data_IF_635448476042
#
_entry.id   IF_635448476042
#
_cell.length_a   1.000
_cell.length_b   1.000
_cell.length_c   1.000
_cell.angle_alpha   90.00
_cell.angle_beta   90.00
_cell.angle_gamma   90.00
#
_symmetry.space_group_name_H-M   'P 1'
#
loop_
_entity.id
_entity.type
_entity.pdbx_description
1 polymer ?
#
# COMPACT_ATOMS: atom_id res chain seq x y z
N UNK A 1 7.12 2.37 -3.11
CA UNK A 1 5.91 1.25 -2.63
C UNK A 1 4.98 1.28 -3.00
N UNK A 2 4.39 1.87 -4.31
CA UNK A 2 3.01 1.40 -4.42
C UNK A 2 3.08 0.38 -5.50
N UNK A 3 3.61 0.40 -6.80
CA UNK A 3 3.88 -0.57 -7.32
C UNK A 3 4.46 -2.01 -7.10
N UNK A 4 6.12 -2.14 -6.38
CA UNK A 4 5.58 -3.07 -5.55
C UNK A 4 4.76 -3.88 -4.76
N UNK A 5 3.96 -2.75 -4.11
CA UNK A 5 2.98 -3.27 -3.02
C UNK A 5 1.70 -3.76 -3.95
N UNK A 6 1.36 -3.55 -5.09
CA UNK A 6 0.24 -4.38 -6.04
C UNK A 6 0.55 -5.32 -6.63
N UNK A 7 2.25 -5.27 -7.01
CA UNK A 7 2.59 -6.78 -7.57
C UNK A 7 2.72 -7.87 -6.93
N UNK A 8 3.30 -7.28 -5.12
CA UNK A 8 2.89 -8.95 -3.97
C UNK A 8 1.55 -9.11 -3.56
N UNK A 9 0.74 -8.16 -3.26
CA UNK A 9 -0.46 -8.45 -3.07
C UNK A 9 -1.30 -9.66 -4.31
N UNK A 10 -1.19 -8.76 -5.54
CA UNK A 10 -1.66 -9.48 -6.95
C UNK A 10 -0.91 -10.96 -6.81
N UNK A 11 0.41 -11.18 -6.79
CA UNK A 11 0.60 -12.46 -6.86
C UNK A 11 0.27 -13.11 -5.22
N UNK A 12 0.29 -12.96 -4.18
CA UNK A 12 -0.46 -13.32 -3.12
C UNK A 12 -2.10 -13.88 -3.42
N UNK A 13 -2.82 -12.92 -4.14
CA UNK A 13 -4.52 -13.44 -4.10
C UNK A 13 -4.40 -14.41 -5.50
N UNK A 14 -3.53 -14.58 -6.25
CA UNK A 14 -3.00 -15.71 -7.42
C UNK A 14 -3.37 -16.91 -6.54
N UNK A 15 -2.15 -16.70 -5.61
CA UNK A 15 -1.72 -18.42 -5.00
C UNK A 15 -2.91 -18.49 -4.05
N UNK A 16 -3.61 -17.80 -3.48
CA UNK A 16 -4.91 -18.05 -2.28
C UNK A 16 -6.25 -18.69 -3.29
N UNK A 17 -6.19 -18.78 -4.33
CA UNK A 17 -7.19 -18.83 -5.62
C UNK A 17 -8.00 -20.34 -4.48
N UNK A 18 -8.52 -19.83 -3.44
CA UNK A 18 -9.47 -20.95 -2.48
C UNK A 18 -10.29 -20.55 -1.33
N UNK A 19 -9.30 -19.56 -0.42
CA UNK A 19 -10.04 -18.72 0.55
C UNK A 19 -10.87 -17.50 0.51
N UNK A 20 -12.09 -17.87 0.11
CA UNK A 20 -13.24 -17.08 -0.87
C UNK A 20 -13.37 -15.41 -0.12
N UNK A 21 -13.61 -15.10 1.13
CA UNK A 21 -13.51 -14.19 1.98
C UNK A 21 -12.53 -13.42 1.73
N UNK A 22 -11.28 -13.74 2.31
CA UNK A 22 -10.33 -12.67 2.34
C UNK A 22 -10.01 -12.44 1.06
N UNK A 23 -10.04 -13.01 -0.10
CA UNK A 23 -9.67 -12.98 -1.02
C UNK A 23 -10.47 -11.31 -2.02
N UNK A 24 -12.32 -11.77 -1.50
CA UNK A 24 -12.57 -10.22 -2.03
C UNK A 24 -11.69 -8.88 -1.39
N UNK A 25 -11.90 -9.08 0.07
CA UNK A 25 -11.31 -7.68 0.71
C UNK A 25 -9.76 -7.37 -0.44
N UNK A 26 -9.06 -8.39 -0.10
CA UNK A 26 -7.57 -8.05 -0.50
C UNK A 26 -8.15 -8.02 -2.37
N UNK A 27 -9.16 -8.03 -3.48
CA UNK A 27 -8.89 -7.57 -4.33
C UNK A 27 -9.34 -6.11 -4.11
N UNK A 28 -10.70 -5.76 -3.54
CA UNK A 28 -10.85 -4.63 -3.37
C UNK A 28 -9.79 -3.49 -3.20
N UNK A 29 -8.88 -4.05 -2.17
CA UNK A 29 -7.41 -3.37 -1.68
C UNK A 29 -6.54 -3.01 -2.84
N UNK A 30 -6.36 -4.11 -3.95
CA UNK A 30 -5.68 -3.91 -4.91
C UNK A 30 -6.42 -3.18 -5.91
N UNK A 31 -7.66 -2.79 -5.99
CA UNK A 31 -7.79 -2.51 -7.12
C UNK A 31 -8.11 -0.68 -6.51
N UNK A 32 -8.43 -0.68 -5.26
CA UNK A 32 -8.01 0.94 -4.77
C UNK A 32 -6.34 1.59 -4.96
N UNK A 33 -5.82 0.36 -4.57
CA UNK A 33 -4.00 0.94 -5.06
C UNK A 33 -3.93 1.13 -6.25
N UNK A 34 -4.76 0.35 -7.08
CA UNK A 34 -4.30 0.43 -8.86
C UNK A 34 -5.14 1.97 -9.08
N UNK A 35 -6.01 2.51 -8.34
CA UNK A 35 -7.04 3.23 -8.69
C UNK A 35 -6.58 4.95 -8.26
N UNK A 36 -6.12 4.48 -7.19
CA UNK A 36 -6.03 6.08 -6.10
C UNK A 36 -4.54 6.38 -5.71
N UNK A 37 -4.08 7.37 -5.59
CA UNK A 37 -2.98 7.34 -5.15
C UNK A 37 -3.15 6.98 -3.49
N UNK A 38 -1.89 6.27 -2.79
CA UNK A 38 -1.39 5.94 -1.91
C UNK A 38 -1.77 7.23 -0.66
N UNK A 39 -2.57 7.20 0.60
CA UNK A 39 -1.57 8.37 1.48
C UNK A 39 -0.56 8.56 2.04
N UNK A 40 0.21 9.41 2.17
CA UNK A 40 1.50 9.80 3.09
C UNK A 40 2.16 8.71 3.57
N UNK A 41 1.22 8.89 4.96
CA UNK A 41 1.29 7.80 6.04
C UNK A 41 1.22 6.47 5.71
N UNK A 42 0.51 5.98 5.05
CA UNK A 42 0.56 4.37 4.19
C UNK A 42 1.71 3.93 3.18
N UNK A 43 1.90 5.29 2.64
CA UNK A 43 3.37 5.42 1.49
C UNK A 43 4.54 5.11 2.93
N UNK A 44 4.45 5.50 3.92
CA UNK A 44 5.63 5.63 4.85
C UNK A 44 5.95 4.05 5.07
N UNK A 45 4.85 3.64 5.85
CA UNK A 45 4.82 2.67 6.56
C UNK A 45 4.67 1.54 5.71
N UNK A 46 4.35 0.93 4.43
CA UNK A 46 4.41 0.22 3.81
C UNK A 46 5.90 0.32 2.91
N UNK A 47 6.82 1.15 2.96
CA UNK A 47 7.92 1.27 2.32
C UNK A 47 9.20 0.96 3.19
N UNK A 48 8.74 1.14 4.81
CA UNK A 48 9.66 0.85 6.20
C UNK A 48 9.33 -0.74 5.85
N UNK A 49 7.67 -1.24 6.18
CA UNK A 49 7.66 -2.99 6.53
C UNK A 49 8.59 -3.77 4.71
N UNK A 50 8.46 -2.98 3.55
CA UNK A 50 8.70 -3.59 2.28
C UNK A 50 10.53 -3.70 2.73
N UNK A 51 11.20 -2.59 2.93
CA UNK A 51 12.87 -2.25 3.25
C UNK A 51 13.22 -3.29 4.66
N UNK A 52 12.40 -3.59 5.96
CA UNK A 52 12.63 -5.04 6.48
C UNK A 52 11.87 -6.56 6.33
N UNK A 53 11.81 -6.53 5.19
CA UNK A 53 11.64 -7.66 4.38
C UNK A 53 10.26 -8.17 4.58
N UNK A 54 9.15 -7.36 5.38
CA UNK A 54 7.78 -8.04 5.40
C UNK A 54 7.06 -9.08 4.17
N UNK A 55 6.80 -10.25 5.13
CA UNK A 55 6.07 -11.39 4.42
C UNK A 55 5.06 -11.22 4.03
N UNK A 56 4.19 -11.91 3.05
CA UNK A 56 3.33 -11.46 1.92
C UNK A 56 2.09 -11.12 2.97
N UNK A 57 1.78 -12.69 4.00
CA UNK A 57 0.59 -12.68 4.63
C UNK A 57 0.36 -11.38 5.93
N UNK A 58 1.98 -10.84 5.93
CA UNK A 58 1.80 -9.75 6.88
C UNK A 58 1.34 -8.60 6.10
N UNK A 59 2.11 -8.31 5.11
CA UNK A 59 2.21 -7.41 4.17
C UNK A 59 0.74 -6.96 3.65
N UNK A 60 -0.21 -8.14 3.36
CA UNK A 60 -1.77 -8.08 2.93
C UNK A 60 -2.34 -7.62 4.42
N UNK A 61 -2.32 -8.12 5.83
CA UNK A 61 -2.54 -7.76 7.18
C UNK A 61 -2.27 -6.46 7.17
N UNK A 62 -1.46 -6.18 6.87
CA UNK A 62 -1.05 -4.56 6.83
C UNK A 62 -2.20 -3.87 6.14
N UNK A 63 -1.89 -4.02 4.21
CA UNK A 63 -2.68 -3.27 3.85
C UNK A 63 -4.32 -2.90 4.54
N UNK A 64 -4.58 -3.99 4.56
CA UNK A 64 -6.59 -4.23 4.65
C UNK A 64 -6.45 -3.32 5.88
N UNK A 65 -5.54 -3.58 7.41
CA UNK A 65 -5.94 -2.87 8.35
C UNK A 65 -5.99 -1.39 7.89
N UNK A 66 -4.96 -0.97 7.10
CA UNK A 66 -4.74 0.65 6.68
C UNK A 66 -5.95 1.02 6.28
N UNK A 67 -6.33 -0.05 5.36
CA UNK A 67 -7.93 0.40 4.94
C UNK A 67 -9.15 0.23 5.34
N UNK A 68 -9.20 -0.52 6.15
CA UNK A 68 -10.28 -0.57 7.33
C UNK A 68 -9.98 0.71 7.85
N UNK A 69 -9.02 1.21 8.65
CA UNK A 69 -8.86 2.67 8.84
C UNK A 69 -9.44 3.84 8.33
N UNK A 70 -9.48 3.52 6.66
CA UNK A 70 -9.88 4.80 5.80
C UNK A 70 -8.37 5.52 5.48
N UNK A 71 -7.23 4.54 6.20
CA UNK A 71 -5.93 5.51 5.66
C UNK A 71 -4.72 4.93 4.49
N UNK A 72 -5.41 3.46 3.83
CA UNK A 72 -4.90 3.19 2.65
C UNK A 72 -4.49 3.97 1.51
N UNK A 73 -5.96 4.64 0.96
CA UNK A 73 -5.36 5.39 -0.54
C UNK A 73 -6.49 7.09 -0.13
N UNK A 74 -5.94 7.73 -0.50
CA UNK A 74 -6.89 9.31 -1.16
C UNK A 74 -8.13 8.65 -1.94
N UNK A 75 -9.01 8.61 -1.46
CA UNK A 75 -10.52 8.70 -2.08
C UNK A 75 -11.09 9.94 -1.80
N UNK A 76 -11.04 10.69 -2.76
CA UNK A 76 -11.81 11.89 -2.68
C UNK A 76 -13.52 11.96 -1.95
N UNK A 77 -13.73 12.25 -0.51
CA UNK A 77 -14.55 13.39 0.03
C UNK A 77 -14.02 14.21 0.99
N UNK A 78 -13.97 15.73 0.42
CA UNK A 78 -13.75 16.48 0.72
C UNK A 78 -12.44 16.72 1.21
N UNK A 79 -11.51 17.25 0.17
CA UNK A 79 -10.79 18.42 0.04
C UNK A 79 -9.74 18.97 0.68
N UNK A 80 -8.44 18.09 0.85
CA UNK A 80 -7.14 18.80 1.21
C UNK A 80 -6.02 18.31 0.35
N UNK A 81 -5.69 19.28 -0.41
CA UNK A 81 -4.36 19.40 -1.33
C UNK A 81 -3.18 19.25 -0.15
N UNK A 82 -2.88 17.54 -0.71
CA UNK A 82 -1.71 17.36 -0.23
C UNK A 82 -0.10 17.98 -1.87
N UNK A 83 0.14 19.00 -0.73
CA UNK A 83 1.40 20.07 -1.54
C UNK A 83 1.97 18.71 -1.97
N UNK A 84 3.25 18.95 -3.60
CA UNK A 84 4.19 17.98 -4.08
C UNK A 84 5.14 17.34 -3.19
N UNK A 85 4.74 16.62 -2.87
CA UNK A 85 6.09 15.69 -2.16
C UNK A 85 6.88 15.72 -2.88
N UNK A 86 7.93 16.80 -3.11
CA UNK A 86 9.36 16.56 -3.38
C UNK A 86 9.84 15.31 -3.22
N UNK A 87 10.19 14.23 -3.71
CA UNK A 87 10.82 12.92 -4.09
C UNK A 87 12.45 13.48 -3.82
N UNK A 88 12.71 13.30 -2.49
CA UNK A 88 14.12 13.55 -2.88
C UNK A 88 14.99 14.70 -2.63
N UNK A 89 14.76 15.10 -1.22
CA UNK A 89 15.99 15.95 -0.63
C UNK A 89 17.29 15.13 -0.25
N UNK A 90 18.13 15.09 -1.27
CA UNK A 90 19.39 14.48 -0.46
C UNK A 90 20.18 13.32 -0.13
N UNK A 91 20.29 12.09 -1.21
CA UNK A 91 21.36 11.13 -0.89
C UNK A 91 22.96 12.06 -1.09
N UNK A 92 23.00 12.11 0.37
CA UNK A 92 24.57 12.97 1.12
C UNK A 92 25.32 11.44 1.08
N UNK A 93 25.18 10.83 0.55
CA UNK A 93 26.52 9.73 0.88
C UNK A 93 28.33 10.60 1.31
N UNK A 94 27.84 11.50 2.47
CA UNK A 94 29.58 11.82 2.50
C UNK A 94 29.83 10.52 3.76
N UNK A 95 31.55 9.82 2.81
CA UNK A 95 32.45 9.23 3.40
C UNK A 95 33.17 8.34 2.63
#
# INVERSE_FOLDING_TARGET
ARFRTYERLKHYADAMKGTLLVTDELRKAIEEIYRFPLRQGATDTLNRQLKTGISDERLVSLVLALRDEDRLCIVEEEGQTQEPIILCSLGLSAW
#
